data_IF_649253446139
#
_entry.id   IF_649253446139
#
_cell.length_a   1.000
_cell.length_b   1.000
_cell.length_c   1.000
_cell.angle_alpha   90.00
_cell.angle_beta   90.00
_cell.angle_gamma   90.00
#
_symmetry.space_group_name_H-M   'P 1'
#
loop_
_entity.id
_entity.type
_entity.pdbx_description
1 polymer ?
#
# COMPACT_ATOMS: atom_id res chain seq x y z
N UNK A 1 9.17 -54.26 66.35
CA UNK A 1 10.42 -53.39 66.53
C UNK A 1 10.21 -52.21 66.17
N UNK A 2 9.38 -51.32 66.66
CA UNK A 2 9.87 -50.50 67.44
C UNK A 2 11.08 -49.41 67.19
N UNK A 3 11.08 -48.33 66.92
CA UNK A 3 11.96 -47.33 66.95
C UNK A 3 11.52 -46.06 66.63
N UNK A 4 11.81 -45.62 68.05
CA UNK A 4 10.89 -44.35 68.77
C UNK A 4 12.77 -43.25 68.66
N UNK A 5 11.58 -42.14 68.30
CA UNK A 5 12.59 -40.96 67.90
C UNK A 5 12.48 -39.55 68.43
N UNK A 6 11.71 -39.27 69.19
CA UNK A 6 11.28 -38.17 69.41
C UNK A 6 12.84 -36.94 69.27
N UNK A 7 12.66 -35.63 68.79
CA UNK A 7 13.45 -34.70 69.00
C UNK A 7 12.32 -33.58 69.06
N UNK A 8 12.12 -32.49 69.98
CA UNK A 8 11.49 -31.50 70.25
C UNK A 8 12.65 -30.21 70.13
N UNK A 9 11.18 -29.03 69.42
CA UNK A 9 11.63 -27.90 69.67
C UNK A 9 12.49 -27.49 68.47
N UNK A 10 12.77 -26.07 68.00
CA UNK A 10 12.05 -24.48 68.47
C UNK A 10 11.34 -23.79 67.31
N UNK A 11 10.14 -23.33 67.30
CA UNK A 11 9.69 -22.43 66.26
C UNK A 11 10.66 -21.03 66.11
N UNK A 12 10.95 -20.84 64.94
CA UNK A 12 11.25 -19.19 64.58
C UNK A 12 10.08 -19.19 63.30
N UNK A 13 9.57 -17.66 63.90
CA UNK A 13 8.63 -16.88 63.70
C UNK A 13 9.23 -16.25 62.30
N UNK A 14 9.14 -17.05 60.93
CA UNK A 14 9.30 -16.11 59.76
C UNK A 14 8.06 -15.00 59.23
N UNK A 15 8.60 -13.98 59.78
CA UNK A 15 7.80 -12.61 59.69
C UNK A 15 7.77 -12.33 57.98
N UNK A 16 6.85 -13.07 57.02
CA UNK A 16 6.58 -12.89 55.55
C UNK A 16 6.04 -11.61 55.76
N UNK A 17 6.97 -10.47 55.14
CA UNK A 17 6.11 -9.39 54.78
C UNK A 17 5.29 -9.70 53.41
N UNK A 18 4.40 -8.86 53.69
CA UNK A 18 3.79 -9.04 52.56
C UNK A 18 4.76 -8.17 51.88
N UNK A 19 4.51 -8.84 50.40
CA UNK A 19 5.37 -8.17 49.26
C UNK A 19 3.92 -7.52 48.49
N UNK A 20 4.04 -6.01 48.09
CA UNK A 20 2.94 -5.21 47.77
C UNK A 20 3.24 -6.18 45.83
N UNK A 21 1.93 -6.48 45.94
CA UNK A 21 1.99 -7.42 44.32
C UNK A 21 1.89 -6.03 43.36
N UNK A 22 2.82 -5.80 42.51
CA UNK A 22 2.87 -4.60 41.95
C UNK A 22 2.19 -5.50 40.44
N UNK A 23 0.88 -4.41 40.54
CA UNK A 23 0.47 -4.76 39.52
C UNK A 23 0.66 -5.03 37.77
N UNK A 24 1.37 -6.01 37.30
CA UNK A 24 1.76 -5.96 36.02
C UNK A 24 0.24 -5.39 35.04
N UNK A 25 -0.12 -4.15 35.09
CA UNK A 25 -1.39 -3.96 34.52
C UNK A 25 -0.34 -3.61 32.79
N UNK A 26 -0.74 -4.97 32.28
CA UNK A 26 -1.21 -4.72 30.69
C UNK A 26 -0.15 -4.20 29.49
N UNK A 27 1.58 -4.31 29.59
CA UNK A 27 1.73 -4.32 28.60
C UNK A 27 1.59 -4.80 27.27
N UNK A 28 0.73 -3.75 27.03
CA UNK A 28 0.28 -4.62 25.43
C UNK A 28 1.47 -4.62 24.40
N UNK A 29 1.73 -5.79 24.29
CA UNK A 29 3.26 -6.05 23.32
C UNK A 29 2.51 -5.59 22.03
N UNK A 30 3.23 -4.49 21.14
CA UNK A 30 2.51 -4.55 20.03
C UNK A 30 3.38 -5.20 19.23
N UNK A 31 2.72 -6.56 19.09
CA UNK A 31 3.44 -7.50 17.84
C UNK A 31 3.56 -7.15 17.25
N UNK A 32 5.03 -6.32 16.74
CA UNK A 32 5.63 -5.96 14.93
C UNK A 32 5.61 -7.55 14.59
N UNK A 33 4.90 -7.58 13.57
CA UNK A 33 5.17 -8.61 12.43
C UNK A 33 7.34 -9.01 12.66
N UNK A 34 7.13 -10.21 12.14
CA UNK A 34 8.99 -10.25 11.56
C UNK A 34 9.26 -9.52 10.79
N UNK A 35 10.25 -8.22 11.17
CA UNK A 35 10.38 -7.51 10.01
C UNK A 35 10.69 -8.04 8.87
N UNK A 36 9.77 -7.89 7.57
CA UNK A 36 10.05 -7.71 6.45
C UNK A 36 11.35 -7.08 6.50
N UNK A 37 12.42 -7.31 5.89
CA UNK A 37 13.68 -6.54 5.93
C UNK A 37 13.80 -5.77 4.67
N UNK A 38 13.08 -4.81 4.43
CA UNK A 38 13.03 -3.75 2.87
C UNK A 38 14.65 -3.62 2.32
N UNK A 39 14.52 -4.35 1.33
CA UNK A 39 16.09 -3.87 0.20
C UNK A 39 16.69 -2.50 0.86
N UNK A 40 16.23 -1.20 0.60
CA UNK A 40 16.69 -0.28 0.68
C UNK A 40 17.11 -0.21 1.95
N UNK A 41 16.34 -0.95 3.27
CA UNK A 41 17.13 -0.95 4.42
C UNK A 41 18.36 -1.55 4.69
N UNK A 42 18.61 -2.75 4.18
CA UNK A 42 19.84 -3.66 3.96
C UNK A 42 20.75 -2.35 3.47
N UNK A 43 20.83 -1.59 1.97
CA UNK A 43 21.62 -1.45 1.98
C UNK A 43 22.75 0.08 2.58
N UNK A 44 21.68 0.45 3.50
CA UNK A 44 22.06 1.56 4.85
C UNK A 44 22.94 0.09 5.57
N UNK A 45 22.84 -1.25 5.84
CA UNK A 45 23.41 -1.68 6.77
C UNK A 45 24.67 -2.40 5.80
N UNK A 46 24.92 -1.70 4.63
CA UNK A 46 25.79 -2.39 4.02
C UNK A 46 25.79 -3.82 3.48
N UNK A 47 24.61 -4.42 3.48
CA UNK A 47 23.94 -6.27 2.75
C UNK A 47 23.25 -5.78 1.50
N UNK A 48 24.01 -5.91 0.17
CA UNK A 48 22.75 -6.29 -0.94
C UNK A 48 22.53 -7.38 -1.12
N UNK A 49 20.96 -7.36 -1.11
CA UNK A 49 19.99 -8.87 -1.26
C UNK A 49 19.70 -8.52 -2.44
N UNK A 50 20.62 -9.07 -3.56
CA UNK A 50 19.88 -8.88 -5.08
C UNK A 50 18.81 -10.01 -5.35
N UNK A 51 18.14 -10.69 -4.58
CA UNK A 51 16.93 -11.48 -4.73
C UNK A 51 15.84 -11.08 -4.41
N UNK A 52 15.69 -9.73 -3.96
CA UNK A 52 14.46 -8.90 -3.84
C UNK A 52 14.30 -7.84 -4.50
N UNK A 53 15.47 -7.80 -5.46
CA UNK A 53 15.33 -6.69 -6.61
C UNK A 53 15.44 -7.26 -8.09
N UNK A 54 16.10 -7.97 -8.35
CA UNK A 54 16.37 -9.13 -9.36
C UNK A 54 16.09 -10.36 -9.30
N UNK A 55 15.38 -10.47 -10.78
CA UNK A 55 15.29 -9.82 -11.96
C UNK A 55 14.47 -9.28 -11.47
N UNK A 56 14.00 -7.73 -12.34
CA UNK A 56 13.03 -6.92 -12.21
C UNK A 56 11.57 -7.49 -12.54
N UNK A 57 10.62 -7.51 -11.69
CA UNK A 57 9.20 -8.06 -11.80
C UNK A 57 8.50 -7.66 -13.12
N UNK A 58 8.55 -8.61 -13.89
CA UNK A 58 7.62 -8.43 -15.02
C UNK A 58 6.30 -8.71 -14.73
N UNK A 59 5.20 -8.02 -15.52
CA UNK A 59 3.80 -8.42 -15.83
C UNK A 59 3.16 -9.01 -16.32
N UNK A 60 2.54 -10.17 -16.16
CA UNK A 60 1.78 -11.00 -17.27
C UNK A 60 1.27 -10.47 -18.44
N UNK A 61 1.04 -11.33 -19.45
CA UNK A 61 1.11 -10.47 -20.90
C UNK A 61 -0.60 -10.49 -20.73
N UNK A 62 -1.56 -11.17 -20.09
CA UNK A 62 -3.21 -11.30 -19.99
C UNK A 62 -3.15 -9.46 -19.15
N UNK A 63 -2.57 -9.31 -18.44
CA UNK A 63 -2.68 -8.07 -17.64
C UNK A 63 -2.06 -7.13 -18.48
N UNK A 64 -1.24 -7.17 -19.35
CA UNK A 64 -1.10 -6.19 -20.30
C UNK A 64 -2.17 -5.66 -21.78
N UNK A 65 -2.33 -7.23 -21.94
CA UNK A 65 -3.89 -6.94 -22.79
C UNK A 65 -5.16 -6.39 -22.12
N UNK A 66 -5.51 -6.38 -21.12
CA UNK A 66 -6.39 -5.98 -20.29
C UNK A 66 -6.10 -4.53 -20.47
N UNK A 67 -5.31 -3.81 -19.62
CA UNK A 67 -5.01 -2.61 -19.77
C UNK A 67 -4.76 -2.10 -21.02
N UNK A 68 -4.29 -2.60 -22.38
CA UNK A 68 -4.12 -1.87 -23.74
C UNK A 68 -5.69 -2.07 -24.48
N UNK A 69 -6.61 -3.15 -23.94
CA UNK A 69 -7.81 -2.95 -24.15
C UNK A 69 -8.43 -1.48 -24.03
N UNK A 70 -8.41 -1.10 -22.21
CA UNK A 70 -9.11 -0.09 -21.55
C UNK A 70 -8.61 1.33 -22.03
N UNK A 71 -7.29 1.25 -22.74
CA UNK A 71 -6.78 2.40 -23.10
C UNK A 71 -6.98 2.73 -24.31
N UNK A 72 -6.94 2.25 -24.97
CA UNK A 72 -7.21 2.14 -26.40
C UNK A 72 -8.51 3.46 -26.51
N UNK A 73 -9.84 2.90 -25.82
CA UNK A 73 -10.58 4.25 -25.90
C UNK A 73 -10.36 5.52 -24.98
N UNK A 74 -9.92 5.60 -24.34
CA UNK A 74 -9.32 6.55 -23.46
C UNK A 74 -8.29 7.25 -24.06
N UNK A 75 -7.09 6.97 -25.04
CA UNK A 75 -6.30 7.53 -25.83
C UNK A 75 -7.06 8.25 -27.15
N UNK A 76 -8.42 7.51 -27.34
CA UNK A 76 -9.09 8.24 -28.64
C UNK A 76 -9.75 9.70 -27.93
N UNK A 77 -10.61 9.29 -27.00
CA UNK A 77 -11.07 10.48 -26.25
C UNK A 77 -10.51 11.92 -25.54
N UNK A 78 -9.42 11.40 -25.56
CA UNK A 78 -8.32 12.55 -25.20
C UNK A 78 -7.87 13.29 -26.73
N UNK A 79 -7.64 12.06 -27.22
CA UNK A 79 -7.00 13.19 -28.52
C UNK A 79 -8.26 13.80 -29.38
N UNK A 80 -9.22 13.06 -29.84
CA UNK A 80 -10.78 13.69 -30.58
C UNK A 80 -11.44 14.57 -29.80
N UNK A 81 -11.56 14.37 -28.95
CA UNK A 81 -12.92 14.93 -28.18
C UNK A 81 -12.43 16.17 -27.13
N UNK A 82 -11.33 16.12 -26.53
CA UNK A 82 -11.12 16.82 -25.30
C UNK A 82 -9.82 18.24 -25.94
N UNK A 83 -10.48 19.30 -25.59
CA UNK A 83 -9.98 20.67 -26.16
C UNK A 83 -9.44 20.80 -24.74
N UNK A 84 -8.07 20.84 -24.55
CA UNK A 84 -7.04 20.47 -23.38
C UNK A 84 -6.85 22.29 -23.50
N UNK A 85 -6.87 23.20 -24.74
CA UNK A 85 -6.54 24.54 -24.53
C UNK A 85 -7.69 25.08 -24.42
N UNK A 86 -9.03 25.44 -24.54
CA UNK A 86 -10.00 25.57 -24.06
C UNK A 86 -10.02 25.42 -22.38
N UNK A 87 -9.91 24.37 -22.32
CA UNK A 87 -10.17 23.93 -20.54
C UNK A 87 -9.20 24.97 -20.31
N UNK A 88 -7.77 24.85 -20.39
CA UNK A 88 -6.80 25.46 -19.43
C UNK A 88 -7.04 27.19 -19.68
N UNK A 89 -7.76 27.80 -20.33
CA UNK A 89 -7.88 29.00 -20.85
C UNK A 89 -9.56 29.28 -19.91
N UNK A 90 -10.25 28.68 -19.96
CA UNK A 90 -11.59 28.86 -18.96
C UNK A 90 -11.24 28.40 -17.61
N UNK A 91 -10.15 27.71 -17.19
CA UNK A 91 -10.09 26.80 -15.81
C UNK A 91 -11.43 25.89 -15.29
N UNK A 92 -11.94 25.54 -16.41
CA UNK A 92 -13.19 24.55 -15.99
C UNK A 92 -12.86 23.61 -17.18
N UNK A 93 -13.33 22.34 -16.55
CA UNK A 93 -13.82 21.30 -17.58
C UNK A 93 -15.59 21.24 -17.92
N UNK A 94 -15.86 21.39 -19.06
CA UNK A 94 -17.12 20.78 -19.90
C UNK A 94 -17.90 19.93 -19.47
N UNK A 95 -19.36 20.23 -18.57
CA UNK A 95 -19.75 18.79 -17.70
C UNK A 95 -20.06 17.63 -18.72
N UNK A 96 -20.19 18.06 -20.17
CA UNK A 96 -20.17 16.69 -21.42
C UNK A 96 -18.77 16.05 -21.07
N UNK A 97 -17.31 16.72 -20.84
CA UNK A 97 -15.63 15.80 -21.10
C UNK A 97 -16.14 15.17 -19.74
N UNK A 98 -16.47 15.95 -18.60
CA UNK A 98 -16.71 15.32 -17.38
C UNK A 98 -17.42 14.06 -17.08
N UNK A 99 -18.82 13.58 -17.85
CA UNK A 99 -20.02 13.02 -17.88
C UNK A 99 -19.25 11.80 -19.16
N UNK A 100 -18.05 11.64 -19.58
CA UNK A 100 -17.67 11.17 -20.50
C UNK A 100 -16.51 10.58 -19.84
N UNK A 101 -15.85 10.85 -19.44
CA UNK A 101 -15.05 10.93 -18.20
C UNK A 101 -15.45 9.04 -16.95
N UNK A 102 -16.54 10.02 -16.12
CA UNK A 102 -17.62 9.34 -15.65
C UNK A 102 -17.75 7.83 -16.35
N UNK A 103 -18.32 7.76 -17.59
CA UNK A 103 -18.63 6.39 -18.08
C UNK A 103 -17.27 6.01 -18.63
N UNK A 104 -16.38 6.27 -18.83
CA UNK A 104 -15.30 5.74 -18.95
C UNK A 104 -14.16 4.89 -17.92
N UNK A 105 -14.89 4.97 -16.74
CA UNK A 105 -14.48 4.35 -15.47
C UNK A 105 -12.91 5.01 -14.99
N UNK A 106 -12.85 6.33 -15.46
CA UNK A 106 -11.38 6.77 -15.16
C UNK A 106 -11.04 7.00 -14.09
N UNK A 107 -12.41 7.37 -13.01
CA UNK A 107 -12.26 7.88 -11.38
C UNK A 107 -12.31 6.30 -10.49
N UNK A 108 -12.65 5.42 -11.11
CA UNK A 108 -12.67 3.91 -10.40
C UNK A 108 -11.64 2.83 -10.62
N UNK A 109 -10.51 3.48 -10.97
CA UNK A 109 -9.14 2.81 -11.61
C UNK A 109 -9.02 1.76 -11.20
N UNK A 110 -8.45 2.16 -9.32
CA UNK A 110 -8.10 0.68 -8.32
C UNK A 110 -9.28 0.33 -7.71
N UNK A 111 -9.97 0.65 -7.87
CA UNK A 111 -11.35 0.39 -6.82
C UNK A 111 -11.77 -0.95 -7.18
N UNK A 112 -11.97 -1.92 -6.29
CA UNK A 112 -12.65 -3.61 -6.44
C UNK A 112 -13.61 -3.77 -7.71
N UNK A 113 -13.94 -4.55 -8.25
CA UNK A 113 -15.16 -4.33 -9.60
C UNK A 113 -16.31 -4.86 -8.54
N UNK A 114 -16.27 -5.55 -7.52
CA UNK A 114 -17.50 -5.45 -6.24
C UNK A 114 -18.06 -4.10 -5.59
N UNK A 115 -17.35 -3.31 -6.13
CA UNK A 115 -17.99 -1.66 -5.85
C UNK A 115 -18.13 -0.60 -6.85
N UNK A 116 -18.17 -1.13 -7.88
CA UNK A 116 -18.29 -0.83 -9.35
C UNK A 116 -17.11 -0.11 -9.85
N UNK A 117 -15.79 -0.80 -9.51
CA UNK A 117 -14.35 -0.05 -10.31
C UNK A 117 -14.09 -1.02 -11.37
N UNK A 118 -12.97 -0.70 -11.68
CA UNK A 118 -12.03 -1.05 -12.48
C UNK A 118 -11.13 -2.64 -12.28
N UNK A 119 -11.04 -2.67 -11.06
CA UNK A 119 -10.10 -3.63 -9.93
C UNK A 119 -8.61 -3.35 -10.68
N UNK A 120 -7.85 -2.13 -10.85
CA UNK A 120 -6.64 -2.27 -11.54
C UNK A 120 -5.47 -2.79 -9.86
N UNK A 121 -4.49 -3.32 -10.85
CA UNK A 121 -3.16 -3.97 -9.67
C UNK A 121 -2.38 -2.28 -9.97
N UNK A 122 -1.84 -2.38 -8.88
CA UNK A 122 -0.64 -0.78 -8.86
C UNK A 122 -0.13 -1.14 -10.49
N UNK A 123 0.56 -1.85 -10.59
CA UNK A 123 1.42 -2.11 -11.98
C UNK A 123 0.22 -1.55 -13.25
N UNK A 124 -0.66 -2.19 -13.01
CA UNK A 124 -1.71 -1.75 -14.24
C UNK A 124 -1.80 0.05 -14.46
N UNK A 125 -2.23 0.34 -12.98
CA UNK A 125 -2.79 2.29 -12.49
C UNK A 125 -1.49 2.61 -12.85
N UNK A 126 -0.20 2.22 -12.78
CA UNK A 126 1.11 3.09 -13.06
C UNK A 126 1.07 2.71 -14.34
N UNK A 127 0.73 2.19 -15.39
CA UNK A 127 0.43 1.86 -16.45
C UNK A 127 -0.04 2.93 -17.37
N UNK A 128 -1.33 3.03 -17.00
CA UNK A 128 -2.42 4.26 -17.28
C UNK A 128 -2.12 5.42 -17.27
N UNK A 129 -1.72 6.01 -16.16
CA UNK A 129 -0.77 7.50 -15.76
C UNK A 129 -0.41 7.94 -17.21
N UNK A 130 0.40 7.54 -18.03
CA UNK A 130 0.92 8.44 -19.18
C UNK A 130 -0.44 9.04 -20.28
N UNK A 131 -1.37 8.28 -20.44
CA UNK A 131 -2.52 8.11 -21.18
C UNK A 131 -3.32 9.48 -20.18
N UNK A 132 -3.23 9.81 -19.16
CA UNK A 132 -3.87 10.87 -18.58
C UNK A 132 -2.76 11.94 -19.04
N UNK A 133 -1.70 11.82 -18.95
CA UNK A 133 -0.27 12.78 -19.29
C UNK A 133 0.24 13.37 -20.72
N UNK A 134 -0.55 12.36 -21.61
CA UNK A 134 -0.24 12.83 -22.61
C UNK A 134 -1.31 14.37 -23.33
N UNK A 135 -2.00 14.55 -22.40
CA UNK A 135 -2.16 16.65 -22.47
C UNK A 135 -0.55 17.38 -22.35
N UNK A 136 -0.27 17.69 -23.48
CA UNK A 136 0.70 18.78 -23.35
C UNK A 136 0.49 19.81 -23.35
N UNK A 137 0.73 19.93 -21.63
CA UNK A 137 0.61 21.38 -21.31
C UNK A 137 2.04 22.04 -21.96
N UNK A 138 2.04 22.31 -23.12
CA UNK A 138 2.91 23.09 -23.75
C UNK A 138 3.17 23.43 -25.23
N UNK A 139 1.93 24.40 -25.84
CA UNK A 139 2.27 25.39 -26.45
C UNK A 139 3.75 25.96 -25.98
N UNK A 140 5.04 25.26 -25.62
CA UNK A 140 6.22 26.55 -25.73
C UNK A 140 5.93 27.65 -27.19
N UNK A 141 5.27 28.61 -26.81
CA UNK A 141 5.45 29.81 -28.25
C UNK A 141 6.70 29.81 -28.56
N UNK A 142 7.09 30.00 -29.81
CA UNK A 142 8.64 30.38 -29.69
C UNK A 142 8.75 31.91 -30.19
N UNK A 143 9.30 32.68 -29.09
CA UNK A 143 9.48 34.05 -29.05
C UNK A 143 10.46 34.55 -30.49
#
# INVERSE_FOLDING_TARGET
>A
MSGCGLFLRTTAAARACRGLVVSTANRRLLRTSPPVRAFAKELFLGKIKKKEVFPFPEVSQDELNEINQFLGPVEKFFTEEVDSRKIDQEGKIPDETLEKLKSLGLFGLQVPEEYGGLGFSNTMYSRSQPVGAMQPQSGAEPH
#
